data_IF_782100335218
#
_entry.id   IF_782100335218
#
_cell.length_a   1.000
_cell.length_b   1.000
_cell.length_c   1.000
_cell.angle_alpha   90.00
_cell.angle_beta   90.00
_cell.angle_gamma   90.00
#
_symmetry.space_group_name_H-M   'P 1'
#
loop_
_entity.id
_entity.type
_entity.pdbx_description
1 polymer ?
#
# COMPACT_ATOMS: atom_id res chain seq x y z
N UNK A 1 -11.49 19.78 -15.43
CA UNK A 1 -11.89 19.20 -14.19
C UNK A 1 -12.42 17.94 -14.03
N UNK A 2 -12.06 16.94 -13.22
CA UNK A 2 -12.38 15.81 -13.16
C UNK A 2 -13.76 16.10 -12.81
N UNK A 3 -15.17 15.53 -13.12
CA UNK A 3 -16.54 15.55 -12.51
C UNK A 3 -16.29 14.83 -11.48
N UNK A 4 -16.27 14.75 -9.87
CA UNK A 4 -16.57 13.63 -8.97
C UNK A 4 -17.74 13.87 -8.80
N UNK A 5 -18.57 12.55 -8.32
CA UNK A 5 -19.82 12.19 -7.42
C UNK A 5 -19.49 13.20 -6.71
N UNK A 6 -20.61 14.11 -5.92
CA UNK A 6 -20.87 15.50 -5.12
C UNK A 6 -20.41 13.98 -4.02
N UNK A 7 -20.20 14.02 -2.67
CA UNK A 7 -20.18 13.73 -1.27
C UNK A 7 -19.37 12.49 -0.79
N UNK A 8 -18.66 11.92 -1.86
CA UNK A 8 -17.50 11.04 -1.11
C UNK A 8 -16.26 11.75 -1.05
N UNK A 9 -15.50 12.05 0.15
CA UNK A 9 -14.28 12.30 0.43
C UNK A 9 -13.38 10.99 -0.06
N UNK A 10 -12.04 11.83 -1.13
CA UNK A 10 -11.44 11.36 -1.53
C UNK A 10 -10.34 10.05 -0.58
N UNK A 11 -9.59 9.09 -0.96
CA UNK A 11 -9.38 8.20 -0.04
C UNK A 11 -7.71 9.35 0.09
N UNK A 12 -7.11 10.12 -0.82
CA UNK A 12 -6.16 10.46 -0.36
C UNK A 12 -4.52 10.10 -0.97
N UNK A 13 -3.76 10.10 -0.15
CA UNK A 13 -2.29 9.88 -0.20
C UNK A 13 -2.10 8.57 0.99
N UNK A 14 -2.24 7.51 0.68
CA UNK A 14 -2.12 6.87 1.94
C UNK A 14 -0.32 6.66 2.13
N UNK A 15 0.85 6.63 2.90
CA UNK A 15 2.34 5.95 2.80
C UNK A 15 2.27 4.59 3.15
N UNK A 16 2.24 3.25 2.08
CA UNK A 16 3.07 2.40 2.43
C UNK A 16 4.21 2.44 3.57
N UNK A 17 3.98 2.01 4.70
CA UNK A 17 5.12 2.01 5.37
C UNK A 17 6.09 0.87 5.32
N UNK A 18 7.32 0.97 5.27
CA UNK A 18 8.52 0.14 5.58
C UNK A 18 8.23 -0.16 7.35
N UNK A 19 8.59 -1.24 7.45
CA UNK A 19 8.59 -1.59 8.88
C UNK A 19 10.32 -1.60 9.10
N UNK A 20 10.27 -0.86 10.39
CA UNK A 20 11.70 -1.08 10.65
C UNK A 20 11.93 -2.19 11.96
N UNK A 21 13.24 -2.82 11.46
CA UNK A 21 13.44 -3.90 12.71
C UNK A 21 15.07 -3.33 12.94
N UNK A 22 14.88 -3.68 13.91
CA UNK A 22 16.32 -4.07 14.83
C UNK A 22 17.68 -5.00 14.14
N UNK A 23 18.92 -5.15 14.64
CA UNK A 23 19.62 -6.51 14.71
C UNK A 23 18.90 -7.30 14.65
N UNK A 24 18.23 -8.15 15.36
CA UNK A 24 17.95 -9.26 15.98
C UNK A 24 16.54 -9.74 14.90
N UNK A 25 16.32 -8.99 14.30
CA UNK A 25 14.95 -8.84 13.79
C UNK A 25 13.66 -8.60 14.10
N UNK A 26 13.54 -7.88 15.18
CA UNK A 26 12.39 -7.42 16.21
C UNK A 26 11.85 -6.30 15.74
N UNK A 27 10.84 -5.58 15.62
CA UNK A 27 9.91 -4.75 15.23
C UNK A 27 10.30 -3.37 16.11
N UNK A 28 11.31 -2.32 15.43
CA UNK A 28 11.13 -1.00 16.68
C UNK A 28 9.91 -0.15 16.19
N UNK A 29 9.00 -0.59 17.32
CA UNK A 29 8.11 0.47 17.52
C UNK A 29 8.28 1.83 17.43
N UNK A 30 9.10 2.50 18.37
CA UNK A 30 9.70 3.62 18.39
C UNK A 30 9.96 4.73 17.23
N UNK A 31 10.63 3.96 15.96
CA UNK A 31 11.22 4.26 15.03
C UNK A 31 9.98 4.29 13.64
N UNK A 32 9.00 2.96 14.12
CA UNK A 32 7.82 3.06 13.24
C UNK A 32 6.74 3.86 13.22
N UNK A 33 6.86 4.24 14.27
CA UNK A 33 5.61 5.01 15.11
C UNK A 33 5.83 6.94 15.00
N UNK A 34 7.20 6.82 15.19
CA UNK A 34 7.59 8.43 14.39
C UNK A 34 8.05 8.61 12.87
N UNK A 35 8.28 7.31 12.49
CA UNK A 35 8.01 7.54 10.55
C UNK A 35 6.38 7.78 10.02
N UNK A 36 5.39 6.83 11.06
CA UNK A 36 4.28 7.05 10.75
C UNK A 36 3.30 8.58 10.59
N UNK A 37 4.13 9.28 12.20
CA UNK A 37 3.32 10.39 12.63
C UNK A 37 4.29 11.61 11.35
N UNK A 38 5.33 11.47 11.12
CA UNK A 38 5.92 12.21 10.04
C UNK A 38 5.17 12.02 8.51
N UNK A 39 4.90 10.80 8.30
CA UNK A 39 3.77 10.89 6.76
C UNK A 39 2.88 11.91 7.02
N UNK A 40 2.07 11.53 8.63
CA UNK A 40 0.83 12.14 8.38
C UNK A 40 1.03 13.76 8.71
N UNK A 41 1.96 14.31 9.66
CA UNK A 41 2.56 15.57 9.42
C UNK A 41 2.94 16.26 8.21
N UNK A 42 3.36 15.25 6.67
CA UNK A 42 3.53 15.59 5.43
C UNK A 42 2.45 15.81 4.67
N UNK A 43 1.04 15.75 4.99
CA UNK A 43 -0.22 15.52 4.93
C UNK A 43 -0.27 14.29 3.60
N UNK A 44 0.17 13.30 3.96
CA UNK A 44 -0.53 12.01 4.00
C UNK A 44 -2.03 11.57 4.61
N UNK A 45 -2.98 11.25 4.05
CA UNK A 45 -4.43 10.62 4.74
C UNK A 45 -4.36 9.86 5.44
N UNK A 46 -3.36 8.67 5.47
CA UNK A 46 -3.34 7.54 5.86
C UNK A 46 -2.15 6.98 6.02
N UNK A 47 -1.99 5.95 6.62
CA UNK A 47 -0.59 5.09 6.85
C UNK A 47 -1.23 3.85 6.38
N UNK A 48 -0.16 2.96 5.52
CA UNK A 48 -0.74 1.29 5.40
C UNK A 48 0.43 0.57 6.07
N UNK A 49 -0.02 -0.04 7.27
CA UNK A 49 0.42 -1.07 7.95
C UNK A 49 0.73 -2.53 7.00
N UNK A 50 1.70 -3.39 7.19
CA UNK A 50 1.99 -4.71 6.53
C UNK A 50 1.37 -5.11 5.46
N UNK A 51 1.83 -3.65 4.27
CA UNK A 51 1.52 -3.85 3.14
C UNK A 51 2.99 -5.02 2.47
N UNK A 52 3.14 -4.27 1.21
CA UNK A 52 4.28 -5.71 0.56
C UNK A 52 5.52 -4.83 1.17
N UNK A 53 5.41 -3.32 0.61
CA UNK A 53 6.88 -2.12 1.21
C UNK A 53 7.09 -2.69 2.94
N UNK A 54 5.90 -2.47 3.28
CA UNK A 54 6.06 -3.11 5.14
C UNK A 54 6.24 -4.68 5.55
N UNK A 55 6.28 -5.42 4.58
CA UNK A 55 7.33 -6.98 5.01
C UNK A 55 6.15 -7.33 5.64
N UNK A 56 5.37 -7.27 5.28
CA UNK A 56 4.03 -7.81 5.60
C UNK A 56 3.53 -9.34 5.87
N UNK A 57 4.32 -10.00 4.92
CA UNK A 57 4.01 -11.69 4.73
C UNK A 57 5.27 -12.22 5.79
N UNK A 58 6.09 -11.45 6.56
CA UNK A 58 7.07 -12.21 7.14
C UNK A 58 6.88 -11.66 8.41
N UNK A 59 5.62 -10.68 8.62
CA UNK A 59 5.26 -10.37 10.38
C UNK A 59 4.17 -11.76 10.97
N UNK A 60 4.47 -11.90 11.97
CA UNK A 60 3.63 -13.19 12.44
C UNK A 60 2.42 -12.07 12.79
N UNK A 61 1.17 -12.58 13.17
CA UNK A 61 -0.20 -11.84 14.13
C UNK A 61 0.18 -11.50 15.20
N UNK A 62 0.79 -12.41 16.11
CA UNK A 62 0.91 -11.40 17.44
C UNK A 62 1.84 -10.50 17.19
N UNK A 63 2.58 -10.47 16.35
CA UNK A 63 3.91 -8.94 16.19
C UNK A 63 2.77 -7.81 15.29
N UNK A 64 1.78 -8.19 15.03
CA UNK A 64 0.73 -7.55 14.09
C UNK A 64 0.16 -6.95 15.21
N UNK A 65 -0.66 -7.70 15.55
CA UNK A 65 -1.20 -6.92 17.16
C UNK A 65 -0.95 -5.59 17.90
N UNK A 66 0.73 -7.02 18.48
CA UNK A 66 1.01 -5.57 19.22
C UNK A 66 1.63 -4.27 18.41
N UNK A 67 1.75 -4.51 17.58
CA UNK A 67 2.61 -3.34 17.05
C UNK A 67 1.18 -2.21 16.55
N UNK A 68 -0.01 -2.84 16.20
CA UNK A 68 -1.25 -1.95 16.31
C UNK A 68 -1.62 -1.60 17.50
N UNK A 69 -1.97 -2.25 18.96
CA UNK A 69 -1.97 -2.00 19.97
C UNK A 69 -1.22 -0.64 20.40
N UNK A 70 0.48 -0.65 20.61
CA UNK A 70 1.20 -0.16 20.66
C UNK A 70 1.21 1.36 20.13
N UNK A 71 0.85 1.67 18.45
CA UNK A 71 0.53 2.70 17.96
C UNK A 71 -0.89 3.52 18.60
N UNK A 72 -1.74 2.85 19.10
CA UNK A 72 -2.91 3.31 19.29
C UNK A 72 -2.69 3.62 20.48
N UNK A 73 -2.07 2.72 22.22
CA UNK A 73 -1.71 2.89 23.04
C UNK A 73 -0.89 4.27 23.02
N UNK A 74 -0.25 5.13 22.37
CA UNK A 74 0.79 6.09 21.98
C UNK A 74 0.05 7.20 21.23
N UNK A 75 -1.81 7.14 20.92
CA UNK A 75 -2.26 8.11 20.11
C UNK A 75 -2.52 8.26 18.78
N UNK A 76 -1.92 7.45 18.53
CA UNK A 76 -1.84 7.34 16.84
C UNK A 76 -3.16 6.71 16.39
N UNK A 77 -4.05 7.84 15.81
CA UNK A 77 -5.27 7.33 15.16
C UNK A 77 -5.68 6.26 14.51
N UNK A 78 -6.20 5.21 15.19
CA UNK A 78 -6.43 3.83 14.17
C UNK A 78 -7.06 4.09 13.09
N UNK A 79 -7.87 5.01 12.92
CA UNK A 79 -8.94 5.53 11.76
C UNK A 79 -7.75 6.68 10.79
N UNK A 80 -6.82 6.17 10.96
CA UNK A 80 -5.77 6.65 10.15
C UNK A 80 -5.05 5.55 9.38
N UNK A 81 -4.93 4.52 9.79
CA UNK A 81 -4.41 3.04 9.83
C UNK A 81 -4.90 2.06 8.82
N UNK A 82 -4.60 1.87 7.51
CA UNK A 82 -5.09 0.54 6.29
C UNK A 82 -4.07 -0.07 6.90
N UNK A 83 -4.83 -1.74 6.98
CA UNK A 83 -3.67 -2.78 7.22
C UNK A 83 -3.72 -3.53 5.66
N UNK A 84 -3.13 -4.30 5.62
CA UNK A 84 -2.14 -4.92 4.63
C UNK A 84 -2.88 -6.32 5.16
N UNK A 85 -3.21 -7.29 4.86
CA UNK A 85 -3.42 -8.89 4.53
C UNK A 85 -3.39 -9.32 3.35
N UNK A 86 -2.65 -11.00 3.22
CA UNK A 86 -1.85 -10.96 2.19
C UNK A 86 -2.09 -12.43 2.75
N UNK A 87 -2.78 -13.19 3.09
CA UNK A 87 -2.76 -14.59 3.68
C UNK A 87 -3.37 -15.56 2.28
N UNK A 88 -3.05 -16.49 2.57
CA UNK A 88 -3.42 -18.00 1.64
C UNK A 88 -4.66 -18.40 2.49
N UNK A 89 -4.74 -18.24 3.84
CA UNK A 89 -5.96 -18.72 4.57
C UNK A 89 -7.38 -18.27 4.72
N UNK A 90 -7.81 -18.43 4.75
CA UNK A 90 -9.52 -17.91 4.89
C UNK A 90 -9.39 -17.33 5.87
N UNK A 91 -9.42 -18.56 7.37
CA UNK A 91 -9.02 -17.89 8.67
C UNK A 91 -7.77 -17.52 9.14
N UNK A 92 -6.80 -16.95 8.18
CA UNK A 92 -6.14 -16.26 8.79
C UNK A 92 -5.81 -14.57 8.36
N UNK A 93 -6.83 -15.06 7.02
CA UNK A 93 -7.26 -13.73 6.40
C UNK A 93 -8.35 -12.77 7.22
N UNK A 94 -9.24 -13.56 7.65
CA UNK A 94 -10.48 -13.43 8.56
C UNK A 94 -9.81 -12.77 10.08
N UNK A 95 -8.62 -13.40 10.37
CA UNK A 95 -8.30 -13.30 12.06
C UNK A 95 -7.94 -11.85 11.72
N UNK A 96 -6.81 -12.29 10.72
CA UNK A 96 -5.81 -10.35 10.45
C UNK A 96 -7.03 -8.91 10.32
N UNK A 97 -7.61 -9.52 9.28
CA UNK A 97 -8.73 -8.63 8.78
C UNK A 97 -9.53 -7.91 9.76
N UNK A 98 -10.27 -8.94 10.86
CA UNK A 98 -11.26 -8.61 11.98
C UNK A 98 -10.42 -7.83 13.41
N UNK A 99 -9.63 -8.63 13.17
CA UNK A 99 -8.26 -7.92 14.42
C UNK A 99 -7.95 -6.23 14.14
N UNK A 100 -8.02 -5.85 13.08
CA UNK A 100 -7.88 -4.42 12.71
C UNK A 100 -8.90 -3.69 12.36
N UNK A 101 -10.11 -4.05 12.07
CA UNK A 101 -11.40 -3.61 11.88
C UNK A 101 -11.90 -3.12 13.52
N UNK A 102 -12.23 -4.02 14.07
CA UNK A 102 -12.37 -4.02 15.69
C UNK A 102 -11.28 -3.20 16.56
N UNK A 103 -10.35 -2.92 16.30
CA UNK A 103 -9.59 -1.81 16.48
C UNK A 103 -9.58 -0.44 16.23
N UNK A 104 -10.53 -0.43 15.42
CA UNK A 104 -11.65 0.55 14.56
C UNK A 104 -10.29 1.15 13.18
N UNK A 105 -9.53 0.39 12.50
CA UNK A 105 -8.50 0.96 11.41
C UNK A 105 -9.61 0.85 10.51
N UNK A 106 -9.12 2.01 9.72
CA UNK A 106 -9.65 2.96 8.55
C UNK A 106 -9.65 1.91 7.51
N UNK A 107 -9.30 0.85 6.92
CA UNK A 107 -9.91 -0.06 5.67
C UNK A 107 -8.47 -1.16 5.55
N UNK A 108 -9.35 -2.34 4.78
CA UNK A 108 -8.26 -3.52 5.09
C UNK A 108 -7.54 -3.68 3.75
N UNK A 109 -6.42 -3.24 3.05
CA UNK A 109 -5.99 -4.00 2.14
C UNK A 109 -5.53 -5.18 1.67
N UNK A 110 -6.77 -5.97 1.05
CA UNK A 110 -6.94 -7.26 0.79
C UNK A 110 -6.32 -7.74 -0.27
N UNK A 111 -4.93 -8.81 -0.32
CA UNK A 111 -3.94 -9.54 -1.28
C UNK A 111 -5.26 -10.33 -1.44
N UNK A 112 -5.34 -11.32 -2.80
CA UNK A 112 -5.54 -12.40 -3.23
C UNK A 112 -4.77 -13.31 -2.76
N UNK A 113 -4.87 -14.74 -2.45
CA UNK A 113 -3.91 -16.00 -2.21
C UNK A 113 -3.71 -16.03 -3.30
N UNK A 114 -2.11 -16.27 -2.95
CA UNK A 114 -0.79 -16.05 -3.81
C UNK A 114 -0.10 -17.70 -3.82
N UNK A 115 -0.62 -18.55 -3.23
CA UNK A 115 0.45 -19.96 -3.61
C UNK A 115 -0.06 -20.80 -4.38
N UNK A 116 -0.96 -21.12 -4.55
CA UNK A 116 -1.61 -21.60 -5.89
C UNK A 116 -1.70 -20.42 -6.83
N UNK A 117 -1.50 -20.95 -8.40
CA UNK A 117 -1.56 -20.38 -9.40
C UNK A 117 -2.27 -20.89 -10.31
N UNK A 118 -2.94 -20.02 -11.79
CA UNK A 118 -4.00 -19.61 -12.63
C UNK A 118 -5.36 -20.26 -11.95
N UNK A 119 -5.42 -19.12 -11.13
CA UNK A 119 -7.09 -19.44 -10.27
C UNK A 119 -8.32 -18.62 -11.38
N UNK A 120 -8.80 -19.38 -11.64
CA UNK A 120 -10.14 -19.08 -11.88
C UNK A 120 -10.70 -17.83 -11.78
N UNK A 121 -11.09 -16.91 -11.99
CA UNK A 121 -12.43 -15.86 -11.55
C UNK A 121 -13.62 -16.22 -10.13
N UNK A 122 -13.70 -17.82 -10.80
CA UNK A 122 -14.73 -18.58 -9.28
C UNK A 122 -14.43 -18.73 -8.41
N UNK A 123 -12.80 -19.50 -8.16
CA UNK A 123 -12.07 -19.79 -7.22
C UNK A 123 -11.79 -18.23 -6.48
N UNK A 124 -11.48 -17.56 -7.06
CA UNK A 124 -11.00 -16.10 -6.07
C UNK A 124 -12.19 -15.17 -5.76
N UNK A 125 -13.72 -15.56 -6.38
CA UNK A 125 -14.63 -15.34 -6.07
C UNK A 125 -15.11 -16.00 -4.62
N UNK A 126 -15.11 -17.07 -4.47
CA UNK A 126 -15.33 -17.79 -3.47
C UNK A 126 -14.71 -17.79 -2.34
N UNK A 127 -13.30 -17.72 -3.07
CA UNK A 127 -12.11 -17.04 -1.52
C UNK A 127 -12.95 -15.71 -0.61
N UNK A 128 -12.62 -14.73 -1.75
CA UNK A 128 -13.56 -13.33 -1.18
C UNK A 128 -14.54 -13.51 -0.31
N UNK A 129 -15.79 -13.99 -0.83
CA UNK A 129 -16.72 -14.62 -0.57
C UNK A 129 -16.91 -15.36 0.69
N UNK A 130 -16.02 -16.32 1.40
CA UNK A 130 -15.41 -16.60 2.18
C UNK A 130 -14.93 -15.89 3.23
N UNK A 131 -13.95 -14.92 3.11
CA UNK A 131 -13.16 -14.36 4.04
C UNK A 131 -14.33 -12.92 4.58
N UNK A 132 -15.26 -12.04 3.14
CA UNK A 132 -15.99 -11.25 3.65
C UNK A 132 -17.06 -11.67 4.91
N UNK A 133 -18.01 -13.00 4.51
CA UNK A 133 -19.12 -13.53 4.97
C UNK A 133 -18.38 -14.08 6.37
N UNK A 134 -17.29 -14.50 6.42
CA UNK A 134 -16.14 -14.64 7.85
C UNK A 134 -16.01 -13.07 9.04
N UNK A 135 -15.73 -12.58 8.26
CA UNK A 135 -16.09 -11.35 9.42
C UNK A 135 -17.35 -10.71 9.54
N UNK A 136 -18.20 -11.48 9.26
CA UNK A 136 -19.90 -10.92 9.41
C UNK A 136 -20.05 -9.20 9.51
N UNK A 137 -20.28 -8.88 10.97
CA UNK A 137 -20.95 -7.44 11.06
C UNK A 137 -19.96 -6.57 11.20
N UNK A 138 -18.55 -7.02 11.52
CA UNK A 138 -16.87 -6.21 11.13
C UNK A 138 -16.68 -5.99 9.55
N UNK A 139 -17.26 -6.92 8.72
CA UNK A 139 -17.45 -6.68 7.56
C UNK A 139 -16.69 -4.75 6.61
N UNK A 140 -16.09 -4.28 6.60
CA UNK A 140 -16.42 -2.64 6.28
C UNK A 140 -15.49 -2.43 5.49
N UNK A 141 -14.86 -1.25 4.48
CA UNK A 141 -13.93 -0.96 4.00
C UNK A 141 -12.52 -1.83 3.52
N UNK A 142 -13.09 -2.59 2.87
CA UNK A 142 -11.86 -3.62 1.80
C UNK A 142 -11.53 -3.08 0.92
N UNK A 143 -10.41 -2.85 1.03
CA UNK A 143 -9.65 -2.26 -0.34
C UNK A 143 -9.04 -4.01 -0.91
N UNK A 144 -9.71 -4.33 -2.24
CA UNK A 144 -8.93 -4.97 -3.26
C UNK A 144 -7.76 -4.98 -3.79
N UNK A 145 -6.68 -5.54 -3.31
CA UNK A 145 -5.17 -5.33 -3.62
C UNK A 145 -4.90 -6.34 -5.20
N UNK A 146 -4.99 -5.87 -6.64
CA UNK A 146 -4.62 -6.02 -7.28
C UNK A 146 -2.44 -5.83 -7.68
N UNK A 147 -1.97 -6.77 -7.28
CA UNK A 147 -0.54 -7.00 -7.50
C UNK A 147 0.00 -8.27 -7.99
N UNK A 148 -0.43 -8.09 -9.35
CA UNK A 148 0.27 -9.70 -9.79
C UNK A 148 1.70 -9.96 -9.97
N UNK A 149 2.90 -8.96 -10.45
CA UNK A 149 3.66 -8.96 -9.92
C UNK A 149 4.46 -9.47 -8.82
N UNK A 150 3.83 -9.29 -7.76
CA UNK A 150 3.72 -10.26 -6.81
C UNK A 150 3.19 -11.67 -6.16
N UNK A 151 1.87 -11.59 -6.27
CA UNK A 151 1.07 -12.37 -6.26
C UNK A 151 1.09 -13.92 -7.29
N UNK A 152 1.37 -13.11 -8.68
CA UNK A 152 1.14 -14.03 -9.96
C UNK A 152 -0.08 -14.09 -10.17
N UNK A 153 -1.37 -13.60 -9.58
CA UNK A 153 -2.66 -13.37 -9.86
C UNK A 153 -3.54 -11.97 -9.97
N UNK A 154 -3.84 -11.93 -10.83
CA UNK A 154 -4.73 -10.95 -11.06
C UNK A 154 -6.29 -11.05 -11.03
N UNK A 155 -6.94 -9.79 -10.43
CA UNK A 155 -8.05 -9.71 -10.33
C UNK A 155 -8.52 -8.81 -11.19
N UNK A 156 -9.98 -9.69 -11.78
CA UNK A 156 -10.32 -9.08 -13.05
C UNK A 156 -10.74 -8.32 -13.32
N UNK A 157 -11.25 -7.16 -14.12
CA UNK A 157 -12.51 -6.46 -14.01
C UNK A 157 -13.79 -6.59 -13.62
N UNK A 158 -14.46 -7.62 -14.03
CA UNK A 158 -15.31 -8.47 -14.13
C UNK A 158 -15.43 -9.09 -12.42
N UNK A 159 -14.45 -9.98 -11.81
CA UNK A 159 -14.21 -10.27 -10.58
C UNK A 159 -14.91 -9.64 -9.69
N UNK A 160 -13.83 -8.15 -10.11
CA UNK A 160 -13.89 -7.14 -9.15
C UNK A 160 -15.41 -6.54 -8.87
N UNK A 161 -16.07 -6.48 -10.09
CA UNK A 161 -17.68 -6.08 -10.23
C UNK A 161 -18.44 -7.27 -9.73
N UNK A 162 -18.22 -8.51 -10.18
CA UNK A 162 -19.05 -9.70 -8.64
C UNK A 162 -18.89 -9.32 -7.62
N UNK A 163 -17.74 -9.08 -7.00
CA UNK A 163 -17.60 -8.66 -5.37
C UNK A 163 -18.05 -7.82 -5.28
N UNK A 164 -18.23 -6.73 -5.64
CA UNK A 164 -18.80 -5.45 -5.37
C UNK A 164 -20.40 -5.32 -5.40
N UNK A 165 -21.17 -6.48 -6.49
CA UNK A 165 -22.29 -6.37 -6.83
C UNK A 165 -22.83 -7.31 -6.04
N UNK A 166 -22.49 -8.58 -5.31
CA UNK A 166 -22.67 -9.52 -3.56
C UNK A 166 -22.24 -8.78 -3.02
N UNK A 167 -21.65 -7.86 -2.29
CA UNK A 167 -21.05 -7.24 -0.94
C UNK A 167 -21.11 -5.81 -0.85
N UNK A 168 -21.69 -5.14 -1.87
CA UNK A 168 -22.17 -3.88 -1.81
C UNK A 168 -20.95 -3.16 -1.34
N UNK A 169 -21.11 -2.09 0.14
CA UNK A 169 -20.37 -1.02 0.28
C UNK A 169 -18.89 -1.26 1.22
N UNK A 170 -19.55 -2.83 1.52
CA UNK A 170 -18.45 -3.71 2.01
C UNK A 170 -16.54 -3.50 1.41
N UNK A 171 -16.87 -3.09 -0.03
CA UNK A 171 -15.92 -3.21 -1.49
C UNK A 171 -15.53 -1.54 -1.08
N UNK A 172 -14.98 -0.93 -1.11
CA UNK A 172 -14.79 0.52 -0.74
C UNK A 172 -13.72 0.37 -1.85
N UNK A 173 -12.78 -0.36 -2.16
CA UNK A 173 -11.71 0.32 -3.43
C UNK A 173 -11.14 -1.12 -4.02
N UNK A 174 -10.33 -0.27 -4.82
CA UNK A 174 -9.07 -0.95 -5.26
C UNK A 174 -7.80 -0.72 -5.35
N UNK A 175 -6.65 -1.24 -4.85
CA UNK A 175 -5.40 -0.89 -5.34
C UNK A 175 -4.74 -1.59 -6.78
N UNK A 176 -4.56 -0.70 -7.59
CA UNK A 176 -3.90 -1.10 -9.00
C UNK A 176 -2.89 -1.36 -9.00
N UNK A 177 -1.67 -1.85 -8.63
CA UNK A 177 -0.41 -2.49 -8.91
C UNK A 177 0.08 -3.66 -10.01
N UNK A 178 -0.62 -3.44 -11.12
CA UNK A 178 -0.47 -4.19 -12.04
C UNK A 178 0.46 -3.96 -13.07
N UNK A 179 0.87 -2.38 -13.14
CA UNK A 179 2.08 -1.91 -13.64
C UNK A 179 1.59 -2.10 -15.74
N UNK A 180 0.34 -2.46 -15.86
CA UNK A 180 -0.62 -2.26 -17.01
C UNK A 180 -1.44 -1.29 -17.50
N UNK A 181 -1.19 -0.20 -17.67
CA UNK A 181 -2.36 0.80 -17.74
C UNK A 181 -3.67 0.89 -18.62
N UNK A 182 -3.16 -0.44 -19.34
CA UNK A 182 -4.24 -0.40 -20.61
C UNK A 182 -5.22 -1.46 -19.52
N UNK A 183 -4.89 -2.21 -18.23
CA UNK A 183 -6.05 -2.38 -17.34
C UNK A 183 -6.52 -1.52 -16.67
N UNK A 184 -5.31 -0.61 -16.10
CA UNK A 184 -6.00 0.47 -15.21
C UNK A 184 -6.79 0.96 -15.84
N UNK A 185 -6.57 1.73 -17.02
CA UNK A 185 -8.01 2.36 -18.01
C UNK A 185 -9.36 1.78 -17.78
N UNK A 186 -8.90 0.49 -18.15
CA UNK A 186 -10.93 -0.35 -17.95
C UNK A 186 -10.97 -0.45 -16.35
N UNK A 187 -10.50 -0.52 -15.59
CA UNK A 187 -10.76 -0.68 -14.24
C UNK A 187 -11.12 0.72 -13.86
N UNK A 188 -10.74 1.79 -14.31
CA UNK A 188 -11.27 3.32 -13.67
C UNK A 188 -12.61 3.64 -14.67
N UNK A 189 -12.54 3.13 -15.61
CA UNK A 189 -13.82 2.78 -16.52
C UNK A 189 -14.98 2.28 -16.01
N UNK A 190 -14.96 1.12 -15.50
CA UNK A 190 -16.13 0.66 -15.36
C UNK A 190 -16.40 0.35 -14.04
N UNK A 191 -15.73 1.12 -13.01
CA UNK A 191 -15.82 0.86 -11.68
C UNK A 191 -15.62 2.70 -10.85
N UNK A 192 -16.60 3.44 -11.39
CA UNK A 192 -16.98 4.67 -10.61
C UNK A 192 -17.48 5.02 -9.57
N UNK A 193 -17.82 3.60 -8.67
CA UNK A 193 -18.55 3.96 -7.51
C UNK A 193 -18.16 3.32 -6.54
N UNK A 194 -16.40 3.14 -6.61
CA UNK A 194 -15.08 2.92 -5.48
C UNK A 194 -14.35 3.63 -5.69
N UNK A 195 -13.60 3.60 -4.62
CA UNK A 195 -11.90 4.27 -5.19
C UNK A 195 -11.36 3.17 -5.44
N UNK A 196 -10.63 3.61 -6.64
CA UNK A 196 -9.54 3.36 -7.65
C UNK A 196 -8.01 3.68 -7.10
N UNK A 197 -7.00 3.27 -6.25
CA UNK A 197 -5.83 3.91 -5.83
C UNK A 197 -4.94 3.49 -6.76
N UNK A 198 -4.54 3.89 -7.36
CA UNK A 198 -2.96 3.79 -8.52
C UNK A 198 -1.62 3.80 -7.40
N UNK A 199 -1.41 2.52 -7.98
CA UNK A 199 -0.18 1.95 -6.61
C UNK A 199 1.17 2.24 -7.49
N UNK A 200 1.16 2.49 -9.04
CA UNK A 200 2.24 2.72 -9.75
C UNK A 200 2.01 4.05 -9.47
N UNK A 201 3.22 4.68 -9.52
CA UNK A 201 3.93 6.35 -9.55
C UNK A 201 3.92 6.52 -10.62
N UNK A 202 4.28 5.72 -11.67
CA UNK A 202 4.40 6.13 -12.94
C UNK A 202 3.12 6.33 -14.00
N UNK A 203 2.33 5.88 -13.46
CA UNK A 203 0.71 6.27 -14.14
C UNK A 203 -0.38 6.86 -12.88
N UNK A 204 0.29 7.23 -11.89
CA UNK A 204 -0.61 7.81 -10.67
C UNK A 204 -1.14 9.04 -11.14
N UNK A 205 -0.55 10.57 -11.98
CA UNK A 205 -0.82 11.76 -12.74
C UNK A 205 -2.07 10.92 -13.89
N UNK A 206 -1.66 10.63 -14.41
CA UNK A 206 -2.57 9.88 -15.57
C UNK A 206 -3.84 9.22 -14.64
N UNK A 207 -3.89 8.38 -14.01
CA UNK A 207 -5.21 7.56 -13.31
C UNK A 207 -5.62 8.82 -12.69
N UNK A 208 -4.85 9.66 -11.92
CA UNK A 208 -6.12 10.77 -11.14
C UNK A 208 -7.04 11.65 -11.69
N UNK A 209 -6.16 12.03 -13.06
CA UNK A 209 -6.59 12.82 -13.61
C UNK A 209 -8.14 11.91 -14.65
N UNK A 210 -8.00 10.83 -15.18
CA UNK A 210 -9.03 9.59 -15.28
C UNK A 210 -10.08 9.67 -14.10
N UNK A 211 -10.06 9.49 -12.96
CA UNK A 211 -11.34 9.40 -11.85
C UNK A 211 -10.34 8.89 -11.00
N UNK A 212 -9.26 8.23 -10.41
CA UNK A 212 -8.20 7.85 -9.61
C UNK A 212 -8.84 8.68 -8.36
N UNK A 213 -8.82 8.02 -6.92
CA UNK A 213 -9.08 8.45 -6.09
C UNK A 213 -8.10 9.04 -5.01
N UNK A 214 -6.54 8.38 -5.33
CA UNK A 214 -5.78 8.36 -4.43
C UNK A 214 -4.70 7.19 -4.67
N UNK A 215 -3.80 7.09 -3.79
CA UNK A 215 -2.61 5.92 -3.71
C UNK A 215 -2.61 5.29 -2.43
N UNK A 216 -2.24 4.23 -2.54
CA UNK A 216 -1.38 3.98 -1.47
C UNK A 216 0.31 3.45 -2.24
N UNK A 217 1.22 4.27 -1.65
CA UNK A 217 2.28 4.10 -2.43
C UNK A 217 4.04 4.04 -1.48
N UNK A 218 4.83 3.52 -1.87
CA UNK A 218 5.91 3.14 -1.22
C UNK A 218 7.18 4.21 -1.26
N UNK A 219 6.71 5.08 -2.13
CA UNK A 219 7.20 6.05 -2.39
C UNK A 219 7.07 7.60 -1.56
N UNK A 220 5.82 7.49 -0.78
CA UNK A 220 5.43 8.55 0.14
C UNK A 220 6.16 8.39 1.58
N UNK A 221 7.04 7.03 1.53
CA UNK A 221 8.44 7.15 2.90
C UNK A 221 9.21 8.36 2.41
N UNK A 222 9.04 8.69 1.39
CA UNK A 222 10.27 9.70 1.15
C UNK A 222 10.08 11.20 0.74
N UNK A 223 8.74 11.18 -0.25
CA UNK A 223 8.17 12.10 -1.38
C UNK A 223 6.93 12.26 -1.22
N UNK A 224 6.23 12.07 0.17
CA UNK A 224 4.80 12.14 -0.09
C UNK A 224 4.60 14.10 -0.57
N UNK A 225 5.46 15.13 -0.42
CA UNK A 225 4.90 16.43 -0.64
C UNK A 225 5.26 16.28 -2.41
N UNK A 226 5.30 15.61 -2.89
CA UNK A 226 5.62 15.20 -4.53
C UNK A 226 4.49 14.47 -4.90
N UNK A 227 4.11 13.73 -4.29
CA UNK A 227 3.09 12.15 -4.60
C UNK A 227 1.85 13.08 -4.36
N UNK A 228 1.50 14.60 -3.12
CA UNK A 228 0.41 14.73 -3.20
C UNK A 228 0.13 15.63 -4.23
N UNK A 229 1.23 16.64 -4.89
CA UNK A 229 0.52 17.06 -5.84
C UNK A 229 0.13 16.45 -7.24
N UNK A 230 0.69 15.33 -7.19
CA UNK A 230 -0.21 13.91 -8.25
C UNK A 230 -1.57 14.02 -8.11
N UNK A 231 -1.52 13.50 -6.96
CA UNK A 231 -2.86 12.76 -6.70
C UNK A 231 -3.81 13.72 -6.31
N UNK A 232 -3.46 15.03 -5.85
CA UNK A 232 -4.86 15.64 -5.52
C UNK A 232 -5.13 17.05 -7.22
N UNK A 233 -4.02 17.17 -7.95
CA UNK A 233 -3.72 18.00 -9.16
C UNK A 233 -3.79 17.16 -10.45
N UNK A 234 -3.36 16.11 -10.36
CA UNK A 234 -3.02 15.44 -11.22
C UNK A 234 -1.53 15.45 -11.96
N UNK A 235 -0.74 16.23 -11.46
CA UNK A 235 0.44 17.24 -11.89
C UNK A 235 1.25 15.69 -12.04
N UNK A 236 1.98 16.16 -13.74
CA UNK A 236 2.75 14.96 -13.75
C UNK A 236 4.24 15.54 -12.86
N UNK A 237 5.28 14.18 -12.37
CA UNK A 237 6.23 14.79 -12.00
C UNK A 237 7.51 14.00 -12.58
N UNK A 238 8.02 14.06 -13.71
CA UNK A 238 8.51 12.89 -14.75
C UNK A 238 10.17 12.73 -14.00
N UNK A 239 10.72 13.63 -12.99
CA UNK A 239 11.69 13.02 -12.32
C UNK A 239 11.45 12.03 -11.62
N UNK A 240 10.86 12.09 -10.72
CA UNK A 240 10.07 11.01 -9.36
C UNK A 240 9.93 9.59 -10.64
N UNK A 241 8.95 10.02 -11.47
CA UNK A 241 8.56 8.59 -12.43
C UNK A 241 10.34 7.75 -12.99
N UNK A 242 11.06 8.69 -13.51
CA UNK A 242 12.26 8.42 -13.68
C UNK A 242 12.92 7.32 -13.11
N UNK A 243 12.91 8.03 -11.81
CA UNK A 243 13.88 7.54 -10.22
C UNK A 243 13.35 6.43 -10.24
N UNK A 244 12.06 6.26 -10.11
CA UNK A 244 10.60 5.22 -9.60
C UNK A 244 11.55 4.09 -10.80
N UNK A 245 11.27 4.34 -12.20
CA UNK A 245 11.75 3.15 -12.42
C UNK A 245 13.17 2.84 -12.56
N UNK A 246 13.62 3.46 -12.17
CA UNK A 246 15.54 2.88 -12.00
C UNK A 246 15.47 1.94 -10.79
N UNK A 247 14.56 2.47 -9.28
CA UNK A 247 14.62 1.78 -8.39
C UNK A 247 13.73 0.27 -8.68
N UNK A 248 12.98 0.07 -9.67
CA UNK A 248 12.54 -1.04 -9.63
C UNK A 248 12.85 -2.14 -10.87
N UNK A 249 14.92 -1.47 -10.92
CA UNK A 249 15.69 -2.63 -11.44
C UNK A 249 16.60 -3.15 -9.76
N UNK A 250 15.69 -3.13 -8.91
CA UNK A 250 16.03 -3.58 -7.40
C UNK A 250 14.98 -4.52 -6.98
N UNK A 251 15.65 -5.03 -5.62
CA UNK A 251 14.32 -6.02 -4.91
C UNK A 251 13.36 -4.55 -3.89
N UNK A 252 12.21 -4.09 -4.87
CA UNK A 252 11.92 -2.97 -4.53
C UNK A 252 11.64 -2.49 -2.75
N UNK A 253 11.76 -3.76 -1.90
CA UNK A 253 11.22 -3.01 -0.57
C UNK A 253 12.47 -3.00 0.30
N UNK A 254 13.57 -3.77 0.06
CA UNK A 254 15.34 -3.04 0.17
C UNK A 254 15.44 -2.20 -0.08
N UNK A 255 15.24 -1.59 -1.33
CA UNK A 255 15.71 -0.65 -1.88
C UNK A 255 15.14 0.64 -1.25
N UNK A 256 13.96 0.59 -0.78
CA UNK A 256 12.64 1.44 -0.28
C UNK A 256 13.42 1.83 1.04
N UNK A 257 13.80 0.90 1.77
CA UNK A 257 14.47 1.10 2.94
C UNK A 257 15.86 1.28 3.19
N UNK A 258 16.47 1.11 2.38
CA UNK A 258 17.96 1.70 1.92
C UNK A 258 17.53 3.22 1.87
N UNK A 259 16.62 3.49 0.62
CA UNK A 259 16.60 4.96 0.91
C UNK A 259 15.96 5.62 1.95
N UNK A 260 14.98 5.09 2.53
CA UNK A 260 14.41 5.77 4.23
C UNK A 260 15.61 5.70 4.97
N UNK A 261 16.67 4.86 4.99
CA UNK A 261 18.02 4.70 5.45
C UNK A 261 19.04 6.12 5.32
N UNK A 262 18.99 6.17 3.92
CA UNK A 262 20.03 7.36 3.31
C UNK A 262 19.17 8.49 3.83
N UNK A 263 18.15 8.61 3.50
CA UNK A 263 17.53 10.27 3.73
C UNK A 263 17.20 10.61 5.23
N UNK A 264 17.34 9.61 5.77
CA UNK A 264 16.90 9.92 7.64
C UNK A 264 18.42 9.98 8.04
N UNK A 265 19.58 9.37 7.32
CA UNK A 265 20.68 9.16 8.32
C UNK A 265 20.90 8.20 9.10
N UNK A 266 19.74 7.28 9.31
CA UNK A 266 19.61 6.20 10.58
C UNK A 266 19.90 4.39 9.23
N UNK A 267 21.55 4.08 9.35
CA UNK A 267 21.22 3.03 8.57
C UNK A 267 20.55 1.99 9.25
N UNK A 268 19.58 1.65 10.53
CA UNK A 268 19.19 0.77 10.94
C UNK A 268 17.99 0.12 10.45
N UNK A 269 17.60 1.06 9.54
CA UNK A 269 16.14 0.96 8.28
C UNK A 269 16.52 0.36 7.36
N UNK A 270 17.98 -0.34 7.22
CA UNK A 270 18.59 -1.24 6.35
C UNK A 270 18.03 -2.49 6.74
N UNK A 271 17.33 -2.77 7.74
CA UNK A 271 17.22 -4.11 8.51
C UNK A 271 15.67 -4.59 7.88
N UNK A 272 16.16 -6.31 7.07
CA UNK A 272 14.90 -7.04 6.31
C UNK A 272 14.68 -7.71 7.18
N UNK A 273 13.62 -8.53 6.93
CA UNK A 273 13.75 -10.31 7.15
C UNK A 273 13.94 -11.25 5.76
N UNK A 274 14.37 -12.22 6.82
CA UNK A 274 14.27 -13.24 5.47
C UNK A 274 12.73 -13.38 5.05
N UNK A 275 12.33 -13.97 3.44
CA UNK A 275 13.48 -14.09 2.91
C UNK A 275 14.07 -13.05 1.97
N UNK A 276 14.10 -11.53 2.28
CA UNK A 276 14.58 -10.64 1.58
C UNK A 276 16.01 -9.94 2.28
N UNK A 277 17.17 -9.88 1.39
CA UNK A 277 18.43 -9.39 1.82
C UNK A 277 18.15 -8.14 1.71
N UNK A 278 19.00 -7.56 2.66
CA UNK A 278 19.26 -5.59 2.38
C UNK A 278 20.34 -5.55 0.91
N UNK A 279 19.99 -4.45 0.44
CA UNK A 279 21.04 -3.92 -0.66
C UNK A 279 22.40 -3.97 0.10
N UNK A 280 23.38 -4.90 -1.12
CA UNK A 280 24.79 -4.27 -0.89
C UNK A 280 25.13 -2.93 -0.58
N UNK A 281 26.13 -2.51 -0.78
CA UNK A 281 26.68 -1.23 -0.69
C UNK A 281 26.83 -0.16 -1.89
N UNK A 282 27.15 -0.88 -2.43
CA UNK A 282 27.16 -0.71 -3.82
C UNK A 282 26.11 -0.37 -4.33
N UNK A 283 24.80 -0.79 -4.79
CA UNK A 283 23.28 -1.05 -4.99
C UNK A 283 22.95 0.32 -4.25
N UNK A 284 23.21 0.07 -2.77
CA UNK A 284 22.77 1.51 -1.98
C UNK A 284 22.93 2.75 -2.83
N UNK A 285 24.65 2.68 -2.56
CA UNK A 285 25.39 4.03 -3.31
C UNK A 285 24.06 4.48 -4.37
N UNK A 286 24.45 3.62 -5.42
CA UNK A 286 23.83 3.72 -6.55
C UNK A 286 22.83 4.54 -7.09
N UNK A 287 21.65 3.73 -5.94
CA UNK A 287 20.40 3.82 -6.18
C UNK A 287 20.09 5.34 -5.33
N UNK A 288 20.96 5.45 -3.98
CA UNK A 288 20.89 6.59 -3.34
C UNK A 288 21.32 7.94 -4.22
N UNK A 289 22.61 7.67 -4.67
CA UNK A 289 22.75 9.08 -6.18
C UNK A 289 21.68 9.07 -6.89
N UNK A 290 20.40 8.65 -7.32
CA UNK A 290 19.47 9.20 -8.11
C UNK A 290 18.29 10.16 -7.49
N UNK A 291 18.25 9.48 -5.95
CA UNK A 291 17.21 9.74 -5.09
C UNK A 291 17.66 11.23 -4.23
N UNK A 292 18.95 11.27 -3.96
CA UNK A 292 19.68 12.33 -3.64
C UNK A 292 19.39 13.87 -4.52
N UNK A 293 19.58 13.57 -5.89
CA UNK A 293 19.41 14.57 -7.11
C UNK A 293 17.54 15.13 -6.78
N UNK A 294 16.67 14.35 -6.24
CA UNK A 294 15.34 14.51 -6.20
C UNK A 294 15.04 15.58 -5.04
N UNK A 295 16.06 15.52 -3.97
CA UNK A 295 15.70 15.94 -2.77
C UNK A 295 16.21 17.52 -2.82
N UNK A 296 17.08 17.84 -3.46
CA UNK A 296 18.60 19.18 -3.95
C UNK A 296 17.12 19.96 -5.20
N UNK A 297 16.90 19.38 -5.78
CA UNK A 297 15.65 20.12 -6.45
C UNK A 297 14.99 20.86 -5.91
N UNK A 298 14.46 21.04 -4.54
CA UNK A 298 14.04 21.91 -3.58
C UNK A 298 14.46 22.91 -3.39
N UNK A 299 15.53 23.34 -3.51
CA UNK A 299 16.57 24.57 -3.13
C UNK A 299 16.85 25.37 -3.15
N UNK A 300 16.07 25.61 -4.69
CA UNK A 300 16.18 26.70 -5.84
C UNK A 300 15.21 27.63 -5.93
#
# INVERSE_FOLDING_TARGET
MPQYHSGQERFGLSAALTTPFDADGKIDVSRALKHARARLDHGCSSVTLFGTTGEGSSIADAERAALLDAFIAQGFPASKIVVGVMENSVADAVLQAGDALRRGCKAILLAPPSYFKNLSDDGLFNWFSAVLKGLGSDARDIILYNIPSVTAVELSVDLIGRLRDAFGAIISGVKDLSGNWAYTEKLLAAHKDIAILIGDERDLAAGVRLGGQGAISGMANLFPDRLLRMVNDGQDDAELVDAVRKLLNYPVTPAVKALVARHTGDMEWRHVRAPLVALNDADFDAIGSVFDGLHMAKAA
#
